data_IF_837779104904
#
_entry.id   IF_837779104904
#
_cell.length_a   1.000
_cell.length_b   1.000
_cell.length_c   1.000
_cell.angle_alpha   90.00
_cell.angle_beta   90.00
_cell.angle_gamma   90.00
#
_symmetry.space_group_name_H-M   'P 1'
#
loop_
_entity.id
_entity.type
_entity.pdbx_description
1 polymer ?
#
# COMPACT_ATOMS: atom_id res chain seq x y z
N UNK A 1 1.83 24.11 -21.07
CA UNK A 1 1.92 23.52 -19.38
C UNK A 1 1.38 23.86 -18.39
N UNK A 2 0.62 22.40 -18.01
CA UNK A 2 -0.24 22.76 -17.05
C UNK A 2 0.94 22.65 -15.47
N UNK A 3 0.38 23.39 -14.60
CA UNK A 3 1.36 23.31 -13.39
C UNK A 3 1.43 22.01 -12.61
N UNK A 4 2.63 21.76 -12.47
CA UNK A 4 2.66 20.62 -11.58
C UNK A 4 1.94 19.79 -10.46
N UNK A 5 1.18 20.75 -9.55
CA UNK A 5 0.35 20.77 -8.63
C UNK A 5 -0.48 21.72 -9.05
N UNK A 6 -1.53 22.16 -7.96
CA UNK A 6 -2.90 22.75 -8.22
C UNK A 6 -3.08 23.34 -6.50
N UNK A 7 -3.02 24.83 -6.93
CA UNK A 7 -3.77 25.81 -5.99
C UNK A 7 -5.51 26.31 -5.84
N UNK A 8 -6.02 25.95 -5.19
CA UNK A 8 -6.31 24.66 -4.16
C UNK A 8 -6.04 23.87 -3.98
N UNK A 9 -4.98 22.78 -2.51
CA UNK A 9 -4.61 21.45 -3.13
C UNK A 9 -5.70 20.75 -3.26
N UNK A 10 -5.36 19.58 -4.03
CA UNK A 10 -6.27 18.55 -4.69
C UNK A 10 -7.05 17.54 -3.42
N UNK A 11 -7.99 17.13 -3.02
CA UNK A 11 -8.16 16.53 -2.72
C UNK A 11 -7.69 15.34 -2.41
N UNK A 12 -6.89 14.68 -1.18
CA UNK A 12 -6.52 13.60 -1.15
C UNK A 12 -7.44 12.24 -1.17
N UNK A 13 -7.38 11.95 -2.06
CA UNK A 13 -8.68 10.36 -2.57
C UNK A 13 -9.01 9.42 -1.24
N UNK A 14 -10.28 9.30 -1.06
CA UNK A 14 -10.59 8.16 0.23
C UNK A 14 -10.66 8.83 1.11
N UNK A 15 -10.08 10.24 1.75
CA UNK A 15 -9.71 10.65 2.78
C UNK A 15 -11.82 11.13 2.81
N UNK A 16 -12.10 11.91 4.21
CA UNK A 16 -13.08 12.57 4.09
C UNK A 16 -12.72 14.08 3.47
N UNK A 17 -13.85 14.84 3.30
CA UNK A 17 -14.10 15.93 2.44
C UNK A 17 -12.94 16.80 2.87
N UNK A 18 -12.25 17.88 2.48
CA UNK A 18 -11.47 19.19 2.53
C UNK A 18 -10.21 17.93 3.08
N UNK A 19 -9.83 17.54 3.20
CA UNK A 19 -8.46 16.53 3.38
C UNK A 19 -7.63 17.05 1.74
N UNK A 20 -6.51 17.61 2.83
CA UNK A 20 -5.78 18.09 0.83
C UNK A 20 -4.74 16.81 0.79
N UNK A 21 -4.38 16.80 -0.93
CA UNK A 21 -2.73 16.30 -0.63
C UNK A 21 -1.87 16.58 -0.10
N UNK A 22 -0.98 15.51 0.33
CA UNK A 22 0.33 15.79 0.94
C UNK A 22 1.34 16.40 -0.07
N UNK A 23 1.19 15.89 -1.45
CA UNK A 23 2.16 16.62 -2.71
C UNK A 23 1.83 18.13 -2.87
N UNK A 24 0.58 18.06 -2.88
CA UNK A 24 0.17 20.03 -3.38
C UNK A 24 0.78 21.12 -1.98
N UNK A 25 0.45 20.29 -0.53
CA UNK A 25 0.86 20.99 0.77
C UNK A 25 2.26 21.36 0.69
N UNK A 26 3.31 20.10 0.48
CA UNK A 26 4.69 20.15 0.83
C UNK A 26 5.27 20.70 -0.72
N UNK A 27 4.53 20.91 -1.82
CA UNK A 27 4.94 21.78 -3.00
C UNK A 27 4.54 23.55 -2.21
N UNK A 28 3.28 23.92 -2.03
CA UNK A 28 3.04 24.91 -1.64
C UNK A 28 4.08 25.24 -0.54
N UNK A 29 4.54 24.48 0.28
CA UNK A 29 5.25 25.07 1.47
C UNK A 29 7.01 25.09 1.17
N UNK A 30 7.52 24.19 0.11
CA UNK A 30 8.32 24.82 -1.15
C UNK A 30 8.62 26.06 -1.54
N UNK A 31 7.34 26.46 -2.11
CA UNK A 31 7.16 28.23 -2.49
C UNK A 31 7.69 29.08 -1.65
N UNK A 32 7.16 28.41 -0.65
CA UNK A 32 6.92 29.92 0.25
C UNK A 32 8.33 30.27 0.60
N UNK A 33 9.02 29.96 0.29
CA UNK A 33 10.56 30.54 0.83
C UNK A 33 11.31 30.27 2.08
N UNK A 34 10.67 29.28 2.84
CA UNK A 34 10.89 28.89 3.96
C UNK A 34 11.79 28.19 4.26
N UNK A 35 13.01 28.87 5.33
CA UNK A 35 14.06 28.27 5.75
C UNK A 35 14.60 27.14 6.39
N UNK A 36 13.60 26.73 7.01
CA UNK A 36 13.95 25.43 7.97
C UNK A 36 12.25 24.61 8.26
N UNK A 37 11.66 23.69 8.16
CA UNK A 37 10.81 23.05 8.28
C UNK A 37 10.74 22.39 9.89
N UNK A 38 9.48 22.20 10.91
CA UNK A 38 9.46 21.46 11.10
C UNK A 38 8.62 20.06 10.59
N UNK A 39 8.62 18.52 10.15
CA UNK A 39 7.90 17.96 9.64
C UNK A 39 7.44 16.84 10.73
N UNK A 40 6.40 16.39 10.79
CA UNK A 40 5.92 15.47 11.63
C UNK A 40 5.15 14.01 10.67
N UNK A 41 5.26 13.36 10.61
CA UNK A 41 4.39 11.78 10.01
C UNK A 41 3.64 11.43 11.18
N UNK A 42 2.36 11.07 10.91
CA UNK A 42 1.56 10.23 11.61
C UNK A 42 1.36 8.72 10.47
N UNK A 43 1.79 7.72 10.72
CA UNK A 43 1.81 6.61 10.11
C UNK A 43 0.53 6.07 10.97
N UNK A 44 -0.48 5.31 9.94
CA UNK A 44 -1.40 4.38 10.39
C UNK A 44 -0.92 2.68 9.79
N UNK A 45 -1.80 1.59 11.11
CA UNK A 45 -1.38 0.60 11.00
C UNK A 45 -3.13 -0.02 10.81
N UNK A 46 -3.53 -0.57 10.00
CA UNK A 46 -5.39 -1.77 10.33
C UNK A 46 -4.32 -2.78 11.68
N UNK A 47 -5.00 -2.68 12.49
CA UNK A 47 -4.60 -3.75 13.40
C UNK A 47 -4.72 -5.03 12.71
N UNK A 48 -4.12 -6.13 13.06
CA UNK A 48 -4.77 -7.72 13.09
C UNK A 48 -5.84 -7.85 12.93
N UNK A 49 -6.52 -7.26 14.10
CA UNK A 49 -8.02 -7.62 14.29
C UNK A 49 -8.80 -6.69 13.18
N UNK A 50 -8.48 -5.72 12.54
CA UNK A 50 -9.33 -4.86 11.76
C UNK A 50 -8.91 -5.72 9.84
N UNK A 51 -7.55 -6.12 9.63
CA UNK A 51 -7.31 -7.20 8.84
C UNK A 51 -8.13 -8.62 8.74
N UNK A 52 -8.91 -9.09 10.24
CA UNK A 52 -9.50 -10.19 10.91
C UNK A 52 -11.35 -9.95 10.65
N UNK A 53 -11.32 -8.52 10.10
CA UNK A 53 -12.78 -8.40 9.86
C UNK A 53 -13.18 -8.42 8.82
N UNK A 54 -12.15 -9.00 7.35
CA UNK A 54 -12.50 -9.55 6.16
C UNK A 54 -13.02 -8.17 5.61
N UNK A 55 -12.89 -6.60 6.11
CA UNK A 55 -13.31 -5.51 5.29
C UNK A 55 -12.33 -4.60 5.20
N UNK A 56 -11.35 -4.85 3.63
CA UNK A 56 -10.69 -4.16 4.35
C UNK A 56 -10.53 -2.58 3.85
N UNK A 57 -11.44 -2.22 3.01
CA UNK A 57 -11.99 -1.12 2.71
C UNK A 57 -12.50 0.17 3.94
N UNK A 58 -13.59 -0.56 4.60
CA UNK A 58 -14.09 -0.45 5.96
C UNK A 58 -13.07 -0.01 7.20
N UNK A 59 -11.72 -1.21 6.69
CA UNK A 59 -10.91 -0.60 7.53
C UNK A 59 -10.14 0.53 7.43
N UNK A 60 -9.54 1.00 5.87
CA UNK A 60 -9.00 1.94 5.17
C UNK A 60 -9.48 2.99 5.75
N UNK A 61 -10.97 3.18 5.70
CA UNK A 61 -11.99 4.18 6.12
C UNK A 61 -11.60 4.56 7.44
N UNK A 62 -11.56 3.73 8.01
CA UNK A 62 -11.51 4.08 9.27
C UNK A 62 -10.66 4.30 10.21
N UNK A 63 -9.03 4.53 9.04
CA UNK A 63 -7.84 4.89 9.22
C UNK A 63 -7.81 6.31 8.93
N UNK A 64 -8.39 5.91 7.71
CA UNK A 64 -8.31 7.97 6.99
C UNK A 64 -9.28 8.50 7.72
N UNK A 65 -10.28 8.23 8.74
CA UNK A 65 -11.27 9.29 9.31
C UNK A 65 -10.09 9.75 10.88
N UNK A 66 -9.58 8.43 11.15
CA UNK A 66 -8.68 9.01 12.00
C UNK A 66 -7.57 9.82 12.22
N UNK A 67 -7.21 9.66 10.84
CA UNK A 67 -5.88 10.51 10.36
C UNK A 67 -6.40 12.05 10.42
N UNK A 68 -7.65 11.66 9.30
CA UNK A 68 -8.30 12.49 9.41
C UNK A 68 -8.75 13.93 10.17
N UNK A 69 -9.05 13.49 11.44
CA UNK A 69 -9.37 13.75 12.99
C UNK A 69 -7.85 14.20 13.68
N UNK A 70 -6.58 13.10 13.73
CA UNK A 70 -5.52 14.20 14.08
C UNK A 70 -5.37 15.19 13.32
N UNK A 71 -5.15 15.59 11.60
CA UNK A 71 -4.92 16.40 11.45
C UNK A 71 -5.54 18.18 11.81
N UNK A 72 -6.72 17.48 12.26
CA UNK A 72 -7.89 18.81 12.29
C UNK A 72 -7.38 19.20 13.15
N UNK A 73 -7.14 18.22 14.73
CA UNK A 73 -6.56 18.50 16.40
C UNK A 73 -4.90 18.69 16.09
N UNK A 74 -4.37 19.54 14.84
CA UNK A 74 -2.80 19.58 15.17
C UNK A 74 -2.60 21.53 15.18
N UNK A 75 -3.89 21.73 14.95
CA UNK A 75 -4.28 23.35 15.15
C UNK A 75 -3.63 24.05 13.96
N UNK A 76 -3.94 25.95 13.85
CA UNK A 76 -3.69 26.57 12.64
C UNK A 76 -2.60 26.43 12.46
N UNK A 77 -1.28 26.54 13.34
CA UNK A 77 0.14 26.35 13.00
C UNK A 77 1.02 25.48 12.31
N UNK A 78 0.29 24.40 11.77
CA UNK A 78 0.22 23.43 11.14
C UNK A 78 -0.49 23.18 9.78
N UNK A 79 -0.06 22.42 9.02
CA UNK A 79 -0.32 21.99 7.50
C UNK A 79 -0.86 20.64 7.11
N UNK A 80 -1.66 20.24 7.36
CA UNK A 80 -1.90 19.05 7.15
C UNK A 80 -1.78 18.52 5.43
N UNK A 81 -1.37 17.41 5.10
CA UNK A 81 -1.15 16.83 3.92
C UNK A 81 -1.31 15.53 4.30
N UNK A 82 -2.44 14.40 3.70
CA UNK A 82 -2.86 13.21 3.34
C UNK A 82 -2.42 12.49 2.48
N UNK A 83 -2.05 11.28 2.48
CA UNK A 83 -1.26 10.64 1.70
C UNK A 83 -1.44 8.89 1.96
N UNK A 84 -2.47 8.23 1.43
CA UNK A 84 -2.78 7.25 1.58
C UNK A 84 -2.87 6.15 3.24
N UNK A 85 -1.71 6.00 3.91
CA UNK A 85 -2.68 5.55 5.58
C UNK A 85 -1.31 6.17 6.31
N UNK A 86 -0.73 7.74 5.74
CA UNK A 86 0.20 8.57 6.14
C UNK A 86 -0.85 10.02 6.39
N UNK A 87 -0.28 10.95 7.81
CA UNK A 87 -0.42 12.12 7.36
C UNK A 87 0.33 13.13 7.68
N UNK A 88 0.82 14.07 7.20
CA UNK A 88 2.01 14.87 7.01
C UNK A 88 1.67 16.20 7.36
N UNK A 89 2.40 16.67 8.66
CA UNK A 89 2.15 18.05 8.99
C UNK A 89 3.35 18.72 9.21
N UNK A 90 3.31 19.66 8.45
CA UNK A 90 4.00 20.69 8.55
C UNK A 90 4.28 22.05 8.39
N UNK A 91 4.73 22.60 9.10
CA UNK A 91 5.35 24.12 9.59
C UNK A 91 6.41 24.86 10.09
N UNK A 92 6.62 25.90 9.33
CA UNK A 92 7.52 26.97 9.53
C UNK A 92 8.46 26.71 11.07
N UNK A 93 9.60 26.39 10.95
CA UNK A 93 10.39 26.25 12.33
C UNK A 93 10.95 26.97 12.90
N UNK A 94 10.05 27.51 14.21
CA UNK A 94 10.52 29.01 14.95
C UNK A 94 11.72 28.55 15.30
N UNK A 95 12.45 29.69 15.66
CA UNK A 95 13.82 29.85 16.55
C UNK A 95 13.45 29.63 17.89
N UNK A 96 14.20 28.36 18.11
CA UNK A 96 13.71 27.72 19.53
C UNK A 96 13.61 26.48 20.05
N UNK A 97 14.09 25.95 21.09
CA UNK A 97 14.08 24.11 21.56
C UNK A 97 14.22 23.10 20.18
N UNK A 98 14.68 22.29 20.55
CA UNK A 98 14.43 20.75 19.51
C UNK A 98 13.20 20.02 20.65
N UNK A 99 11.90 20.47 20.98
CA UNK A 99 11.26 20.20 21.35
C UNK A 99 10.37 19.25 20.28
N UNK A 100 9.90 17.85 20.97
CA UNK A 100 9.08 17.13 20.07
C UNK A 100 7.31 17.81 20.01
N UNK A 101 6.79 17.66 18.82
CA UNK A 101 5.36 18.70 19.17
C UNK A 101 4.64 17.74 19.99
N UNK A 102 3.92 18.21 20.86
CA UNK A 102 3.45 17.88 22.00
C UNK A 102 2.59 16.81 21.57
N UNK A 103 2.51 15.91 22.61
CA UNK A 103 2.30 14.27 22.29
C UNK A 103 0.65 13.95 22.24
N UNK A 104 -0.18 15.07 22.37
CA UNK A 104 -1.68 14.52 22.25
C UNK A 104 -2.73 14.72 20.96
N UNK A 105 -1.57 14.79 19.70
CA UNK A 105 -1.82 14.14 18.08
C UNK A 105 -1.84 12.78 18.10
N UNK A 106 -2.18 11.85 19.32
CA UNK A 106 -1.79 10.63 18.98
C UNK A 106 -2.51 9.59 20.38
N UNK A 107 -3.79 9.92 20.50
CA UNK A 107 -4.60 8.75 21.49
C UNK A 107 -5.36 7.94 20.32
N UNK A 108 -4.82 6.77 20.39
CA UNK A 108 -5.30 5.85 19.36
C UNK A 108 -7.23 5.70 19.93
N UNK A 109 -7.91 6.19 19.15
CA UNK A 109 -9.10 6.02 19.00
C UNK A 109 -10.06 4.65 17.77
N UNK A 110 -10.62 3.92 18.24
CA UNK A 110 -11.92 3.37 17.44
C UNK A 110 -10.64 1.61 16.96
N UNK A 111 -9.15 1.33 17.51
CA UNK A 111 -8.81 0.02 16.79
C UNK A 111 -7.87 0.39 15.80
N UNK A 112 -7.38 1.59 15.48
CA UNK A 112 -6.52 1.73 14.80
C UNK A 112 -5.04 2.33 15.38
N UNK A 113 -4.40 1.75 15.10
CA UNK A 113 -2.50 1.63 15.95
C UNK A 113 -2.10 2.98 14.82
N UNK A 114 -1.49 4.05 15.65
CA UNK A 114 -0.74 4.84 14.88
C UNK A 114 0.91 5.33 15.34
N UNK A 115 1.29 5.60 14.75
CA UNK A 115 2.79 5.56 15.08
C UNK A 115 3.56 6.99 14.37
N UNK A 116 4.28 7.65 14.90
CA UNK A 116 4.28 8.92 14.55
C UNK A 116 6.17 8.98 14.74
N UNK A 117 6.59 10.46 13.88
CA UNK A 117 7.78 10.37 13.93
C UNK A 117 7.93 12.04 13.46
N UNK A 118 9.24 12.58 14.13
CA UNK A 118 9.30 14.45 13.78
C UNK A 118 11.19 14.32 13.40
N UNK A 119 10.94 15.25 12.65
CA UNK A 119 12.43 15.84 12.17
C UNK A 119 12.27 17.61 11.84
N UNK A 120 13.76 18.20 12.08
CA UNK A 120 13.49 18.95 11.63
C UNK A 120 14.45 19.55 10.14
N UNK A 121 13.83 19.85 9.51
CA UNK A 121 14.50 19.63 7.93
C UNK A 121 15.22 21.51 7.13
N UNK A 122 16.40 21.13 7.28
CA UNK A 122 17.03 22.82 6.90
C UNK A 122 16.50 23.17 5.08
N UNK A 123 15.84 23.82 4.99
CA UNK A 123 15.39 24.14 3.28
C UNK A 123 16.80 24.63 2.38
N UNK A 124 17.02 24.74 1.46
CA UNK A 124 17.71 24.84 0.53
C UNK A 124 17.33 26.11 0.30
N UNK A 125 17.99 27.39 -0.68
CA UNK A 125 18.10 28.35 -1.07
C UNK A 125 16.70 28.28 -2.56
N UNK A 126 17.05 27.62 -3.05
CA UNK A 126 16.42 27.24 -4.34
C UNK A 126 14.91 26.17 -4.19
N UNK A 127 13.73 26.29 -4.78
CA UNK A 127 12.35 26.09 -4.62
C UNK A 127 12.54 24.55 -5.06
N UNK A 128 13.22 24.00 -5.69
CA UNK A 128 12.99 22.42 -6.68
C UNK A 128 13.61 21.61 -5.51
N UNK A 129 14.99 22.10 -5.17
CA UNK A 129 15.62 21.60 -4.27
C UNK A 129 15.08 21.52 -2.77
N UNK A 130 14.25 22.82 -2.20
CA UNK A 130 13.43 22.32 -1.06
C UNK A 130 12.78 21.77 -0.97
N UNK A 131 11.72 21.24 -1.96
CA UNK A 131 10.85 20.22 -2.34
C UNK A 131 11.72 18.87 -2.23
N UNK A 132 12.50 18.54 -3.06
CA UNK A 132 13.05 17.56 -2.89
C UNK A 132 13.59 17.20 -1.29
N UNK A 133 14.36 18.00 -1.05
CA UNK A 133 14.53 17.98 0.66
C UNK A 133 14.02 17.69 1.63
N UNK A 134 12.09 18.52 1.57
CA UNK A 134 11.03 18.13 2.38
C UNK A 134 10.44 16.52 2.24
N UNK A 135 10.74 15.70 0.61
CA UNK A 135 10.08 14.83 0.15
C UNK A 135 10.92 13.45 0.89
N UNK A 136 12.38 13.73 0.93
CA UNK A 136 13.01 12.94 1.32
C UNK A 136 12.88 12.75 2.61
N UNK A 137 12.57 13.97 3.83
CA UNK A 137 12.65 14.05 4.91
C UNK A 137 11.19 13.52 5.11
N UNK A 138 10.48 13.73 4.30
CA UNK A 138 9.23 12.79 4.48
C UNK A 138 9.07 11.54 4.82
N UNK A 139 9.95 10.73 3.75
CA UNK A 139 10.42 9.50 3.53
C UNK A 139 10.79 9.30 5.45
N UNK A 140 11.68 9.55 5.14
CA UNK A 140 13.14 9.35 6.61
C UNK A 140 11.97 9.43 7.73
N UNK A 141 11.29 10.15 8.08
CA UNK A 141 10.11 10.77 9.15
C UNK A 141 8.81 9.57 9.10
N UNK A 142 8.39 9.12 7.77
CA UNK A 142 7.47 8.04 7.52
C UNK A 142 8.06 6.88 8.09
N UNK A 143 9.35 6.59 7.44
CA UNK A 143 10.13 5.35 8.46
C UNK A 143 10.41 5.14 9.87
N UNK A 144 10.67 6.23 10.24
CA UNK A 144 10.36 6.04 11.88
C UNK A 144 9.57 6.27 12.29
N UNK A 145 8.52 6.82 11.75
CA UNK A 145 6.96 6.16 12.52
C UNK A 145 6.32 5.51 12.03
N UNK A 146 6.90 4.97 10.77
CA UNK A 146 6.52 3.20 10.90
C UNK A 146 6.96 2.24 11.79
N UNK A 147 8.10 2.54 12.06
CA UNK A 147 9.27 1.73 13.10
C UNK A 147 8.25 1.96 14.52
N UNK A 148 7.86 2.48 15.04
CA UNK A 148 7.28 3.40 16.31
C UNK A 148 6.17 2.59 16.60
N UNK A 149 4.90 2.89 15.34
CA UNK A 149 3.42 1.97 14.91
C UNK A 149 4.32 0.73 15.09
N UNK A 150 4.97 0.10 14.47
CA UNK A 150 4.88 -1.50 14.36
C UNK A 150 5.67 -2.04 16.34
N UNK A 151 6.77 -1.33 17.00
CA UNK A 151 7.09 -0.72 17.95
C UNK A 151 6.83 0.27 18.77
N UNK A 152 5.87 0.11 19.51
CA UNK A 152 5.35 1.57 20.65
C UNK A 152 6.15 1.64 21.55
N UNK A 153 6.86 0.30 22.28
CA UNK A 153 7.71 1.13 23.60
C UNK A 153 9.02 1.82 22.88
N UNK A 154 9.36 1.99 22.00
CA UNK A 154 10.10 2.99 21.65
C UNK A 154 9.74 4.71 21.97
N UNK A 155 11.17 4.75 22.24
CA UNK A 155 10.85 6.68 23.02
C UNK A 155 10.66 7.62 21.90
N UNK A 156 9.96 8.70 22.37
CA UNK A 156 9.95 9.72 20.93
C UNK A 156 11.07 10.16 20.40
N UNK A 157 11.83 9.92 19.41
CA UNK A 157 12.78 10.32 18.90
C UNK A 157 12.61 11.48 17.58
N UNK A 158 13.85 12.07 17.57
CA UNK A 158 13.96 12.11 15.87
C UNK A 158 14.21 11.07 14.93
N UNK A 159 13.26 11.70 13.83
CA UNK A 159 13.46 10.42 12.89
C UNK A 159 14.89 9.51 12.80
N UNK A 160 16.28 10.92 12.30
CA UNK A 160 17.09 10.41 12.55
C UNK A 160 17.74 9.24 13.60
N UNK A 161 17.64 9.55 14.70
CA UNK A 161 17.66 8.70 16.10
C UNK A 161 17.07 7.35 16.42
N UNK A 162 16.08 7.78 16.19
CA UNK A 162 14.99 6.25 15.49
C UNK A 162 15.49 5.55 14.84
N UNK A 163 15.92 5.68 13.48
CA UNK A 163 16.88 4.94 12.65
C UNK A 163 18.01 4.30 13.05
N UNK A 164 19.10 5.30 13.46
CA UNK A 164 19.99 5.04 13.86
C UNK A 164 20.03 3.86 14.53
N UNK A 165 18.94 3.35 15.10
CA UNK A 165 18.74 2.16 15.88
C UNK A 165 18.11 0.87 15.14
N UNK A 166 17.51 0.99 13.89
CA UNK A 166 17.58 -0.25 13.21
C UNK A 166 18.68 -1.06 12.95
N UNK A 167 19.27 -0.92 12.82
CA UNK A 167 20.58 -2.66 12.86
C UNK A 167 20.14 -3.59 14.11
N UNK A 168 20.05 -2.30 15.22
CA UNK A 168 20.07 -3.14 16.53
C UNK A 168 18.60 -3.94 16.83
N UNK A 169 17.65 -3.14 16.24
CA UNK A 169 15.99 -3.60 16.30
C UNK A 169 15.84 -4.89 15.41
N UNK A 170 16.28 -4.68 13.98
CA UNK A 170 15.28 -5.36 13.39
C UNK A 170 16.29 -6.40 12.36
N UNK A 171 15.75 -7.11 11.44
CA UNK A 171 16.67 -8.62 10.72
C UNK A 171 17.43 -7.23 9.47
N UNK A 172 17.80 -7.48 8.81
CA UNK A 172 18.25 -6.99 7.21
C UNK A 172 17.34 -6.93 6.70
N UNK A 173 16.22 -8.42 6.53
CA UNK A 173 15.12 -8.66 5.78
C UNK A 173 13.79 -7.53 6.61
N UNK A 174 13.55 -7.33 7.56
CA UNK A 174 13.29 -6.59 8.31
C UNK A 174 13.33 -4.86 7.83
N UNK A 175 14.75 -4.62 7.84
CA UNK A 175 14.94 -3.27 7.36
C UNK A 175 14.89 -3.24 6.55
N UNK A 176 14.91 -4.08 4.81
CA UNK A 176 14.32 -3.58 3.50
C UNK A 176 13.14 -3.77 3.63
N UNK A 177 12.32 -4.51 4.27
CA UNK A 177 10.57 -3.93 4.40
C UNK A 177 10.23 -2.59 5.15
N UNK A 178 11.07 -2.20 5.97
CA UNK A 178 10.93 -0.81 6.25
C UNK A 178 11.02 0.35 5.38
N UNK A 179 12.53 -0.04 4.33
CA UNK A 179 13.09 0.87 2.96
C UNK A 179 11.79 0.72 2.34
N UNK A 180 11.04 -0.31 2.05
CA UNK A 180 10.24 -0.49 1.03
C UNK A 180 8.82 0.43 1.16
N UNK A 181 8.55 1.28 2.44
CA UNK A 181 7.91 1.82 3.10
C UNK A 181 7.62 3.26 2.17
N UNK A 182 5.98 3.82 2.44
CA UNK A 182 5.40 4.40 1.86
C UNK A 182 5.98 5.80 1.46
N UNK A 183 5.47 6.14 0.51
CA UNK A 183 6.17 7.69 -0.08
C UNK A 183 5.43 8.45 -0.34
N UNK A 184 5.69 9.82 0.22
CA UNK A 184 4.39 10.72 -0.04
C UNK A 184 5.44 11.65 -1.61
N UNK A 185 4.72 11.49 -2.42
CA UNK A 185 5.52 12.07 -3.40
C UNK A 185 4.45 12.67 -4.52
N UNK A 186 4.38 13.63 -5.15
CA UNK A 186 3.81 14.45 -6.41
C UNK A 186 4.78 13.61 -7.60
N UNK A 187 4.10 12.70 -8.63
CA UNK A 187 4.32 12.46 -9.77
C UNK A 187 5.00 13.63 -10.52
N UNK A 188 4.86 14.36 -10.46
CA UNK A 188 5.00 15.48 -11.70
C UNK A 188 6.17 16.20 -11.48
N UNK A 189 7.23 15.68 -10.86
CA UNK A 189 8.51 16.10 -10.73
C UNK A 189 9.37 15.57 -12.30
N UNK A 190 9.25 14.70 -13.00
CA UNK A 190 9.53 14.13 -14.04
C UNK A 190 8.81 15.19 -15.29
N UNK A 191 9.47 15.43 -16.12
CA UNK A 191 8.89 16.55 -17.23
C UNK A 191 8.74 15.68 -18.47
N UNK A 192 8.28 14.57 -18.41
CA UNK A 192 7.66 13.32 -19.25
C UNK A 192 6.35 12.44 -18.52
N UNK A 193 6.14 13.28 -17.20
CA UNK A 193 4.80 12.80 -16.97
C UNK A 193 3.59 13.91 -16.75
N UNK A 194 2.51 13.21 -17.16
CA UNK A 194 1.14 14.21 -17.39
C UNK A 194 0.72 14.62 -15.93
N UNK A 195 0.32 15.31 -15.53
CA UNK A 195 -0.40 15.71 -14.36
C UNK A 195 -1.66 15.15 -14.05
N UNK A 196 -2.02 14.63 -13.21
CA UNK A 196 -3.64 14.36 -13.44
C UNK A 196 -4.58 15.37 -13.49
N UNK A 197 -5.66 14.88 -14.66
CA UNK A 197 -6.91 15.82 -14.95
C UNK A 197 -7.91 15.51 -13.86
N UNK A 198 -8.76 16.37 -14.20
CA UNK A 198 -9.72 16.42 -13.70
C UNK A 198 -10.81 15.58 -12.94
N UNK A 199 -10.90 14.69 -12.11
CA UNK A 199 -11.79 13.38 -11.68
C UNK A 199 -10.98 12.27 -11.71
N UNK A 200 -9.51 12.68 -11.78
CA UNK A 200 -7.91 11.52 -11.44
C UNK A 200 -7.71 12.01 -10.10
N UNK A 201 -6.99 10.41 -9.89
CA UNK A 201 -6.45 10.64 -8.64
C UNK A 201 -4.95 11.49 -8.77
N UNK A 202 -4.97 12.78 -7.87
CA UNK A 202 -3.36 13.40 -8.12
C UNK A 202 -2.31 12.50 -7.86
N UNK A 203 -2.33 11.43 -7.63
CA UNK A 203 -1.07 10.53 -7.14
C UNK A 203 -0.62 9.50 -8.33
N UNK A 204 -1.84 9.49 -9.32
CA UNK A 204 -1.85 8.60 -10.42
C UNK A 204 -2.88 8.69 -11.83
N UNK A 205 -1.99 9.93 -12.50
CA UNK A 205 -2.21 10.34 -13.70
C UNK A 205 -2.59 9.27 -14.78
N UNK A 206 -4.19 9.47 -15.29
CA UNK A 206 -4.62 8.89 -16.08
C UNK A 206 -5.59 7.49 -14.80
N UNK A 207 -5.62 7.47 -13.64
CA UNK A 207 -6.89 6.61 -13.10
C UNK A 207 -7.63 7.11 -12.39
N UNK A 208 -8.65 7.00 -12.51
CA UNK A 208 -9.93 7.68 -12.11
C UNK A 208 -9.65 7.77 -10.23
N UNK A 209 -10.22 8.90 -9.84
CA UNK A 209 -10.04 9.35 -8.36
C UNK A 209 -11.11 8.02 -7.59
N UNK A 210 -10.42 7.82 -6.03
CA UNK A 210 -11.14 7.23 -5.23
C UNK A 210 -12.69 7.85 -4.93
N UNK A 211 -12.83 8.86 -5.05
CA UNK A 211 -14.01 9.82 -5.15
C UNK A 211 -15.16 9.64 -6.18
N UNK A 212 -15.06 8.95 -6.98
CA UNK A 212 -16.16 8.77 -8.09
C UNK A 212 -16.37 7.39 -7.66
N UNK A 213 -15.69 6.54 -6.48
CA UNK A 213 -16.55 5.15 -6.02
C UNK A 213 -17.91 5.53 -5.20
N UNK A 214 -18.19 6.50 -4.69
CA UNK A 214 -19.18 6.39 -4.16
C UNK A 214 -20.05 6.51 -5.01
N UNK A 215 -20.08 7.32 -5.83
CA UNK A 215 -21.36 7.36 -7.25
C UNK A 215 -21.60 6.25 -7.95
N UNK A 216 -20.44 5.56 -8.18
CA UNK A 216 -20.82 4.38 -8.69
C UNK A 216 -21.41 3.35 -7.80
N UNK A 217 -21.04 3.50 -6.69
CA UNK A 217 -21.75 2.94 -5.50
C UNK A 217 -23.57 2.76 -4.88
N UNK A 218 -23.50 4.25 -5.43
CA UNK A 218 -25.14 4.56 -5.36
C UNK A 218 -26.19 4.16 -6.59
N UNK A 219 -25.35 4.24 -7.50
CA UNK A 219 -25.87 3.53 -9.07
C UNK A 219 -25.19 2.21 -9.61
N UNK A 220 -25.00 1.29 -9.16
CA UNK A 220 -23.93 0.40 -9.73
C UNK A 220 -25.12 -0.08 -10.63
N UNK A 221 -24.38 -0.76 -12.13
CA UNK A 221 -24.84 -1.23 -13.25
C UNK A 221 -25.49 -2.55 -12.56
N UNK A 222 -27.19 -2.63 -13.22
CA UNK A 222 -27.39 -4.24 -13.19
C UNK A 222 -26.63 -5.34 -13.66
N UNK A 223 -26.19 -5.41 -13.98
CA UNK A 223 -25.06 -6.68 -14.91
C UNK A 223 -23.31 -6.12 -14.92
N UNK A 224 -22.79 -6.86 -15.22
CA UNK A 224 -21.11 -6.95 -15.37
C UNK A 224 -20.56 -7.46 -13.94
N UNK A 225 -19.27 -7.61 -13.74
CA UNK A 225 -18.32 -7.89 -12.29
C UNK A 225 -18.04 -6.34 -12.06
N UNK A 226 -17.95 -6.65 -10.37
CA UNK A 226 -17.35 -5.92 -9.71
C UNK A 226 -15.69 -6.37 -9.58
N UNK A 227 -15.15 -5.60 -10.10
CA UNK A 227 -13.31 -5.89 -9.81
C UNK A 227 -12.70 -5.20 -8.98
N UNK A 228 -12.17 -6.00 -8.10
CA UNK A 228 -10.80 -5.46 -7.35
C UNK A 228 -9.50 -5.98 -7.66
N UNK A 229 -8.40 -5.12 -8.01
CA UNK A 229 -7.15 -5.57 -8.13
C UNK A 229 -6.00 -4.96 -7.01
N UNK A 230 -4.77 -5.69 -6.96
CA UNK A 230 -4.15 -5.47 -6.25
C UNK A 230 -2.59 -5.51 -7.08
N UNK A 231 -1.80 -4.70 -6.76
CA UNK A 231 -0.29 -4.59 -7.40
C UNK A 231 0.60 -4.81 -6.04
N UNK A 232 1.45 -6.51 -5.99
CA UNK A 232 2.44 -6.54 -5.32
C UNK A 232 3.54 -6.67 -6.10
N UNK A 233 4.67 -5.57 -5.86
CA UNK A 233 6.26 -6.06 -5.83
C UNK A 233 6.17 -7.39 -4.95
N UNK A 234 6.80 -8.21 -5.93
CA UNK A 234 6.62 -10.17 -6.24
C UNK A 234 7.83 -10.09 -4.69
N UNK A 235 8.32 -9.79 -4.36
CA UNK A 235 9.74 -10.11 -3.75
C UNK A 235 9.66 -10.63 -2.38
N UNK A 236 8.07 -10.34 -1.89
CA UNK A 236 8.20 -10.26 -0.15
C UNK A 236 6.95 -11.68 0.10
N UNK A 237 6.59 -12.32 -1.01
CA UNK A 237 5.76 -13.40 -0.88
C UNK A 237 5.72 -14.36 -2.15
N UNK A 238 6.71 -14.48 -2.96
CA UNK A 238 6.46 -15.86 -3.44
C UNK A 238 7.76 -16.63 -3.33
N UNK A 239 7.21 -17.83 -2.78
CA UNK A 239 7.93 -19.15 -2.36
C UNK A 239 8.82 -19.68 -3.76
N UNK A 240 8.40 -19.46 -4.99
CA UNK A 240 9.05 -19.89 -6.07
C UNK A 240 10.00 -19.07 -6.53
N UNK A 241 11.28 -20.01 -7.09
CA UNK A 241 12.76 -19.75 -7.55
C UNK A 241 12.66 -20.54 -9.10
N UNK A 242 13.39 -19.68 -9.63
CA UNK A 242 13.61 -20.11 -11.29
C UNK A 242 15.00 -21.68 -11.15
N UNK A 243 14.96 -22.37 -12.34
CA UNK A 243 15.50 -23.90 -11.31
C UNK A 243 17.06 -23.41 -11.45
N UNK A 244 17.93 -22.41 -11.83
CA UNK A 244 19.07 -22.01 -11.03
C UNK A 244 19.26 -21.67 -9.53
N UNK A 245 17.97 -21.45 -9.01
CA UNK A 245 18.08 -21.22 -7.43
C UNK A 245 17.65 -19.47 -7.30
N UNK A 246 17.37 -18.49 -8.73
CA UNK A 246 17.68 -17.28 -8.70
C UNK A 246 16.50 -17.12 -8.08
N UNK A 247 15.83 -15.51 -7.81
CA UNK A 247 14.56 -15.20 -7.75
C UNK A 247 13.69 -14.99 -9.37
N UNK A 248 12.08 -15.65 -9.32
CA UNK A 248 11.69 -15.26 -10.56
C UNK A 248 11.43 -13.73 -11.06
N UNK A 249 11.55 -12.79 -10.28
CA UNK A 249 11.68 -11.59 -10.30
C UNK A 249 12.86 -10.58 -9.90
N UNK A 250 13.04 -9.36 -10.03
CA UNK A 250 13.54 -8.53 -9.92
C UNK A 250 13.67 -7.48 -8.64
N UNK A 251 12.04 -7.15 -8.64
CA UNK A 251 11.97 -6.70 -7.61
C UNK A 251 12.21 -5.40 -6.62
N UNK A 252 11.71 -4.96 -5.89
CA UNK A 252 12.84 -3.78 -5.12
C UNK A 252 13.50 -4.53 -3.85
N UNK A 253 13.30 -5.63 -3.91
CA UNK A 253 14.36 -6.38 -2.42
C UNK A 253 15.47 -6.59 -3.29
N UNK A 254 15.56 -6.91 -4.56
CA UNK A 254 17.28 -7.26 -4.87
C UNK A 254 17.84 -5.29 -4.52
N UNK A 255 16.91 -4.80 -4.74
CA UNK A 255 18.43 -3.34 -4.38
C UNK A 255 18.23 -2.74 -3.02
N UNK A 256 17.08 -3.37 -2.33
CA UNK A 256 16.72 -2.68 -0.97
C UNK A 256 17.67 -3.79 -0.14
N UNK A 257 17.63 -4.92 -0.60
CA UNK A 257 18.03 -5.83 0.38
C UNK A 257 19.82 -5.82 0.80
N UNK A 258 20.62 -5.45 0.02
CA UNK A 258 22.16 -5.16 -0.23
C UNK A 258 21.84 -4.03 0.96
N UNK A 259 21.12 -2.82 -0.01
CA UNK A 259 21.13 -1.87 0.80
C UNK A 259 20.65 -1.54 2.36
N UNK A 260 20.38 -2.35 2.78
CA UNK A 260 19.78 -3.17 4.40
C UNK A 260 20.76 -3.74 4.73
N UNK A 261 21.51 -4.79 4.44
CA UNK A 261 22.50 -5.32 4.55
C UNK A 261 23.71 -4.43 4.89
N UNK A 262 24.30 -3.75 3.72
CA UNK A 262 25.58 -2.20 4.12
C UNK A 262 25.24 -1.53 5.75
N UNK A 263 23.86 -1.09 5.61
CA UNK A 263 23.47 -0.59 6.87
C UNK A 263 23.97 -1.31 8.27
N UNK A 264 23.53 -2.45 8.03
CA UNK A 264 23.51 -3.57 8.87
C UNK A 264 24.86 -3.57 9.55
N UNK A 265 25.68 -3.60 8.45
CA UNK A 265 27.06 -3.91 8.68
C UNK A 265 27.79 -2.64 9.01
N UNK A 266 26.84 -1.36 9.36
CA UNK A 266 27.34 -0.13 10.11
C UNK A 266 28.18 0.50 8.60
N UNK A 267 28.16 0.16 7.51
CA UNK A 267 28.82 0.96 6.44
C UNK A 267 28.53 1.51 5.81
N UNK A 268 27.36 2.46 6.09
CA UNK A 268 26.50 3.63 5.79
C UNK A 268 25.92 4.10 6.64
N UNK A 269 26.08 5.27 6.61
CA UNK A 269 25.17 6.14 7.24
C UNK A 269 23.77 7.03 7.14
N UNK A 270 22.79 6.81 8.19
CA UNK A 270 21.76 7.08 7.93
C UNK A 270 21.36 8.21 6.60
N UNK A 271 21.93 9.43 7.15
CA UNK A 271 21.76 10.28 5.21
C UNK A 271 22.03 9.71 4.64
N UNK A 272 23.47 9.33 4.23
CA UNK A 272 23.73 8.21 2.84
C UNK A 272 22.43 7.00 2.51
N UNK A 273 22.32 6.53 3.20
CA UNK A 273 20.78 5.25 3.26
C UNK A 273 19.94 5.76 2.50
N UNK A 274 19.03 7.33 3.71
CA UNK A 274 18.05 7.60 2.56
C UNK A 274 18.02 8.65 1.22
N UNK A 275 19.57 9.07 1.08
CA UNK A 275 20.04 9.23 -0.32
C UNK A 275 19.78 8.29 -1.23
N UNK A 276 19.91 7.09 -0.84
CA UNK A 276 20.37 5.99 -1.78
C UNK A 276 19.28 5.00 -1.49
N UNK A 277 18.04 5.26 -0.93
CA UNK A 277 16.91 4.44 -1.00
C UNK A 277 15.81 5.19 -1.28
N UNK A 278 15.66 6.61 -1.00
CA UNK A 278 14.85 7.88 -1.74
C UNK A 278 14.55 7.09 -3.24
N UNK A 279 15.60 7.37 -3.96
CA UNK A 279 15.53 7.35 -5.57
C UNK A 279 14.93 5.97 -6.10
N UNK A 280 15.40 4.92 -4.78
CA UNK A 280 14.91 3.38 -4.97
C UNK A 280 13.20 3.68 -5.47
N UNK A 281 12.84 4.09 -4.05
CA UNK A 281 11.44 4.18 -4.02
C UNK A 281 10.63 4.98 -4.89
N UNK A 282 11.20 5.97 -4.95
CA UNK A 282 10.44 6.94 -6.39
C UNK A 282 10.68 6.90 -7.47
N UNK A 283 11.32 5.75 -8.04
CA UNK A 283 11.23 4.97 -9.00
C UNK A 283 9.97 3.92 -9.42
N UNK A 284 10.14 3.11 -8.25
CA UNK A 284 9.07 2.41 -7.34
C UNK A 284 7.56 2.53 -7.72
N UNK A 285 7.17 3.99 -7.26
CA UNK A 285 6.39 5.00 -7.08
C UNK A 285 5.80 5.27 -8.88
N UNK A 286 6.55 5.32 -9.48
CA UNK A 286 6.22 6.02 -10.66
C UNK A 286 6.24 4.97 -11.43
N UNK A 287 6.33 3.19 -11.19
CA UNK A 287 6.08 2.14 -12.04
C UNK A 287 4.84 1.55 -11.47
N UNK A 288 4.39 1.77 -10.51
CA UNK A 288 3.30 1.92 -9.47
C UNK A 288 2.27 2.56 -10.59
N UNK A 289 2.35 3.74 -10.73
CA UNK A 289 1.87 4.79 -11.05
C UNK A 289 1.46 3.93 -12.87
N UNK A 290 2.37 3.68 -13.26
CA UNK A 290 2.26 3.67 -14.86
C UNK A 290 1.93 1.89 -14.91
N UNK A 291 1.71 1.20 -13.95
CA UNK A 291 1.17 0.06 -14.34
C UNK A 291 -0.12 0.19 -13.95
N UNK A 292 -0.96 1.24 -12.71
CA UNK A 292 -2.12 0.81 -12.69
C UNK A 292 -2.61 1.43 -13.74
N UNK A 293 -2.25 2.62 -14.41
CA UNK A 293 -2.79 3.75 -15.43
C UNK A 293 -2.93 2.53 -17.03
N UNK A 294 -1.99 1.45 -16.64
CA UNK A 294 -2.00 0.30 -17.81
C UNK A 294 -3.56 -0.50 -17.52
N UNK A 295 -3.67 -0.63 -16.32
CA UNK A 295 -4.65 -1.20 -15.78
C UNK A 295 -6.02 -0.62 -16.48
N UNK A 296 -5.86 1.25 -16.06
CA UNK A 296 -7.40 1.90 -15.93
C UNK A 296 -7.41 1.97 -17.80
N UNK A 297 -6.35 2.17 -18.71
CA UNK A 297 -6.40 2.31 -19.68
C UNK A 297 -7.09 0.72 -20.51
N UNK A 298 -6.46 -0.39 -19.77
CA UNK A 298 -6.53 -1.59 -20.91
C UNK A 298 -8.76 -1.50 -20.25
N UNK A 299 -8.95 -1.18 -19.25
CA UNK A 299 -10.34 -1.54 -19.28
C UNK A 299 -11.54 0.03 -19.64
N UNK A 300 -10.85 0.32 -20.15
CA UNK A 300 -11.70 1.70 -20.55
C UNK A 300 -12.75 1.73 -21.40
N UNK A 301 -12.78 1.06 -22.55
CA UNK A 301 -13.73 0.21 -23.26
C UNK A 301 -14.99 -0.49 -22.74
N UNK A 302 -14.44 -1.10 -21.61
CA UNK A 302 -15.13 -2.52 -21.01
C UNK A 302 -15.64 -2.07 -19.22
N UNK A 303 -15.23 -0.98 -18.98
CA UNK A 303 -15.71 -0.60 -17.56
C UNK A 303 -14.92 0.44 -17.20
N UNK A 304 -14.78 1.05 -15.75
CA UNK A 304 -14.58 1.69 -15.22
C UNK A 304 -13.55 1.30 -13.50
N UNK A 305 -12.52 1.42 -13.65
CA UNK A 305 -11.48 1.23 -11.96
C UNK A 305 -11.13 2.38 -11.60
N UNK A 306 -10.97 2.58 -10.61
CA UNK A 306 -10.87 3.37 -9.41
C UNK A 306 -9.61 3.09 -8.75
N UNK A 307 -9.13 4.17 -8.29
CA UNK A 307 -7.57 4.19 -7.47
C UNK A 307 -8.01 3.89 -5.44
N UNK A 308 -8.45 2.75 -5.30
CA UNK A 308 -9.05 2.71 -4.05
C UNK A 308 -8.07 2.19 -2.72
N UNK A 309 -7.10 0.99 -3.20
CA UNK A 309 -6.63 0.76 -2.26
C UNK A 309 -4.72 0.97 -2.58
N UNK A 310 -4.27 1.90 -3.24
CA UNK A 310 -3.18 2.86 -3.01
C UNK A 310 -2.74 2.26 -3.89
N UNK A 311 -2.15 0.83 -3.79
CA UNK A 311 -1.82 -0.63 -5.03
C UNK A 311 -2.59 -0.90 -5.58
N UNK A 312 -3.93 -0.73 -5.62
CA UNK A 312 -4.96 -1.60 -6.46
C UNK A 312 -6.06 -0.93 -6.56
N UNK A 313 -6.73 -1.20 -7.79
CA UNK A 313 -7.90 -0.71 -7.95
C UNK A 313 -9.40 -1.33 -7.83
N UNK A 314 -10.61 -0.51 -7.48
CA UNK A 314 -11.88 -1.48 -7.45
C UNK A 314 -12.89 -0.67 -8.27
N UNK A 315 -13.46 -1.39 -8.97
CA UNK A 315 -14.66 -0.76 -9.93
C UNK A 315 -15.27 -2.04 -10.74
N UNK A 316 -16.23 -1.20 -11.47
CA UNK A 316 -16.71 -2.06 -12.43
C UNK A 316 -16.62 -2.48 -14.06
N UNK A 317 -16.31 -3.55 -14.66
CA UNK A 317 -15.94 -4.02 -15.47
C UNK A 317 -17.18 -5.13 -16.41
N UNK A 318 -17.44 -4.57 -17.45
CA UNK A 318 -18.21 -5.65 -17.88
C UNK A 318 -18.61 -7.21 -18.34
N UNK A 319 -16.74 -7.40 -18.35
CA UNK A 319 -16.56 -8.80 -18.77
C UNK A 319 -15.32 -9.51 -18.06
N UNK A 320 -14.67 -10.73 -17.80
CA UNK A 320 -13.52 -10.89 -17.54
C UNK A 320 -12.48 -11.23 -18.33
N UNK A 321 -12.88 -11.08 -19.63
CA UNK A 321 -11.56 -11.32 -20.86
C UNK A 321 -10.99 -9.71 -20.85
N UNK A 322 -11.67 -8.83 -20.69
CA UNK A 322 -10.89 -7.15 -20.63
C UNK A 322 -10.07 -7.19 -19.65
N UNK A 323 -11.03 -7.56 -18.53
CA UNK A 323 -9.87 -7.56 -16.83
C UNK A 323 -8.76 -8.58 -16.96
N UNK A 324 -8.55 -9.56 -17.37
CA UNK A 324 -7.25 -10.66 -17.56
C UNK A 324 -6.68 -9.65 -18.47
N UNK A 325 -7.14 -9.47 -20.06
CA UNK A 325 -6.17 -8.67 -20.74
C UNK A 325 -5.63 -7.59 -20.51
N UNK A 326 -6.33 -6.78 -19.61
CA UNK A 326 -5.72 -5.68 -18.81
C UNK A 326 -4.44 -6.00 -17.93
N UNK A 327 -4.86 -7.15 -17.16
CA UNK A 327 -4.03 -7.70 -16.07
C UNK A 327 -3.08 -7.98 -16.86
N UNK A 328 -3.24 -8.69 -17.41
CA UNK A 328 -1.78 -9.31 -18.40
C UNK A 328 -1.05 -8.24 -18.94
N UNK A 329 -1.41 -7.10 -19.77
CA UNK A 329 -0.75 -6.21 -20.19
C UNK A 329 -0.01 -5.54 -19.46
N UNK A 330 -0.59 -4.95 -17.98
CA UNK A 330 0.06 -4.05 -17.41
C UNK A 330 1.45 -5.24 -16.48
N UNK A 331 1.15 -6.28 -16.01
CA UNK A 331 2.07 -7.41 -16.18
C UNK A 331 2.97 -7.53 -17.05
N UNK A 332 2.88 -7.65 -18.35
CA UNK A 332 4.02 -7.23 -19.34
C UNK A 332 4.48 -6.15 -19.36
N UNK A 333 3.88 -5.05 -18.79
CA UNK A 333 4.33 -3.40 -19.03
C UNK A 333 5.49 -3.59 -17.66
N UNK A 334 5.48 -4.15 -16.60
CA UNK A 334 6.47 -4.24 -15.85
C UNK A 334 7.71 -5.37 -16.08
N UNK A 335 6.94 -6.28 -16.65
CA UNK A 335 8.32 -7.22 -17.01
C UNK A 335 9.03 -8.24 -15.45
N UNK A 336 8.58 -8.32 -14.26
CA UNK A 336 9.30 -8.81 -13.40
C UNK A 336 9.86 -7.94 -12.26
N UNK A 337 9.29 -6.64 -12.34
CA UNK A 337 9.62 -5.31 -11.49
C UNK A 337 7.85 -5.20 -10.72
N UNK A 338 7.27 -5.40 -10.96
CA UNK A 338 5.45 -5.26 -10.84
C UNK A 338 4.84 -6.42 -11.49
N UNK A 339 3.37 -6.59 -10.45
CA UNK A 339 2.69 -7.94 -10.56
C UNK A 339 1.08 -7.66 -10.20
N UNK A 340 0.24 -7.81 -10.83
CA UNK A 340 -1.41 -7.46 -10.83
C UNK A 340 -1.81 -8.82 -10.89
N UNK A 341 -2.92 -9.25 -9.71
CA UNK A 341 -3.85 -10.25 -9.52
C UNK A 341 -4.82 -9.53 -9.53
N UNK A 342 -6.27 -9.73 -10.19
CA UNK A 342 -7.77 -9.42 -10.06
C UNK A 342 -8.74 -10.06 -9.52
N UNK A 343 -9.57 -9.90 -8.65
CA UNK A 343 -10.63 -10.48 -8.49
C UNK A 343 -12.07 -10.13 -8.49
N UNK A 344 -12.74 -10.54 -9.12
CA UNK A 344 -14.19 -10.55 -9.89
C UNK A 344 -15.20 -11.37 -9.05
N UNK A 345 -16.26 -10.50 -8.92
CA UNK A 345 -17.45 -10.84 -8.76
C UNK A 345 -18.73 -10.39 -9.58
N UNK A 346 -19.89 -11.40 -10.09
CA UNK A 346 -20.90 -10.66 -10.84
C UNK A 346 -21.95 -9.89 -10.25
N UNK A 347 -22.14 -8.94 -10.82
CA UNK A 347 -23.43 -8.01 -10.16
C UNK A 347 -24.59 -8.47 -10.80
N UNK A 348 -24.83 -9.68 -10.49
CA UNK A 348 -26.75 -10.22 -11.03
C UNK A 348 -27.58 -10.08 -10.17
N UNK A 349 -27.82 -8.78 -10.16
CA UNK A 349 -28.81 -8.11 -9.23
C UNK A 349 -28.71 -8.19 -7.61
N UNK A 350 -27.32 -8.55 -7.08
CA UNK A 350 -26.76 -8.84 -5.74
C UNK A 350 -26.57 -7.64 -5.63
N UNK A 351 -26.43 -7.21 -4.02
CA UNK A 351 -26.38 -6.21 -3.15
C UNK A 351 -24.56 -6.22 -3.71
N UNK A 352 -24.42 -4.84 -4.06
CA UNK A 352 -22.78 -4.30 -4.43
C UNK A 352 -21.89 -4.50 -3.06
N UNK A 353 -22.22 -4.56 -2.10
CA UNK A 353 -21.72 -5.28 -0.61
C UNK A 353 -21.23 -6.44 -0.56
N UNK A 354 -22.12 -7.06 -1.36
CA UNK A 354 -22.23 -8.64 -1.53
C UNK A 354 -20.77 -9.25 -2.53
N UNK A 355 -21.12 -8.12 -4.14
CA UNK A 355 -20.47 -8.21 -4.79
C UNK A 355 -18.82 -8.33 -4.77
N UNK A 356 -18.67 -6.87 -4.07
CA UNK A 356 -17.12 -6.71 -3.26
C UNK A 356 -16.45 -7.85 -2.54
N UNK A 357 -17.70 -8.49 -1.09
CA UNK A 357 -16.79 -9.51 -0.64
C UNK A 357 -16.68 -10.55 -1.38
N UNK A 358 -17.10 -11.07 -2.26
CA UNK A 358 -17.03 -11.77 -3.37
C UNK A 358 -15.97 -11.62 -4.16
N UNK A 359 -15.65 -10.64 -4.18
CA UNK A 359 -14.14 -10.22 -5.28
C UNK A 359 -13.12 -9.85 -4.56
N UNK A 360 -13.29 -9.71 -3.26
CA UNK A 360 -12.15 -9.62 -2.19
C UNK A 360 -11.74 -11.02 -1.93
N UNK A 361 -12.45 -11.62 -1.77
CA UNK A 361 -12.16 -13.42 -1.87
C UNK A 361 -11.93 -13.94 -2.96
N UNK A 362 -12.17 -13.55 -4.27
CA UNK A 362 -11.34 -13.84 -5.31
C UNK A 362 -10.34 -13.35 -5.54
N UNK A 363 -10.13 -12.14 -4.72
CA UNK A 363 -8.79 -11.26 -5.21
C UNK A 363 -7.76 -12.16 -4.24
N UNK A 364 -7.91 -12.40 -3.36
CA UNK A 364 -7.29 -13.19 -2.03
C UNK A 364 -6.43 -15.11 -2.97
N UNK A 365 -7.81 -15.48 -3.53
CA UNK A 365 -7.32 -17.02 -4.55
C UNK A 365 -6.19 -16.31 -5.27
N UNK A 366 -6.51 -15.28 -6.22
CA UNK A 366 -5.18 -14.82 -7.11
C UNK A 366 -4.02 -14.33 -6.35
N UNK A 367 -4.00 -13.88 -5.07
CA UNK A 367 -2.99 -13.68 -4.42
C UNK A 367 -2.54 -14.96 -3.71
N UNK A 368 -3.02 -15.56 -3.26
CA UNK A 368 -2.40 -17.18 -2.93
C UNK A 368 -1.55 -18.15 -4.23
N UNK A 369 -2.26 -17.79 -5.11
CA UNK A 369 -1.54 -18.34 -6.75
C UNK A 369 -0.43 -17.61 -7.15
N UNK A 370 -0.70 -16.49 -6.56
CA UNK A 370 0.72 -15.89 -7.30
C UNK A 370 2.01 -16.66 -6.29
N UNK A 371 1.66 -16.71 -4.70
CA UNK A 371 2.72 -17.46 -4.20
C UNK A 371 3.02 -18.50 -5.31
N UNK A 372 2.50 -19.36 -5.58
CA UNK A 372 2.93 -20.43 -6.82
C UNK A 372 3.14 -20.40 -8.27
N UNK A 373 3.34 -19.39 -8.61
CA UNK A 373 3.40 -19.18 -10.08
C UNK A 373 2.64 -19.67 -10.81
N UNK A 374 1.70 -19.84 -10.19
CA UNK A 374 0.77 -20.65 -11.56
C UNK A 374 -0.10 -20.14 -12.26
N UNK A 375 -0.33 -20.30 -13.73
CA UNK A 375 -1.21 -19.41 -15.13
C UNK A 375 -2.49 -18.48 -14.32
N UNK A 376 -3.34 -19.48 -13.49
CA UNK A 376 -4.71 -18.82 -13.36
C UNK A 376 -4.14 -17.50 -12.19
N UNK A 377 -3.10 -16.86 -11.46
CA UNK A 377 -2.53 -15.90 -10.66
C UNK A 377 -3.57 -15.06 -10.88
N UNK A 378 -3.45 -14.44 -12.75
CA UNK A 378 -4.34 -13.00 -13.13
C UNK A 378 -5.39 -12.84 -12.89
N UNK A 379 -6.11 -13.14 -12.97
CA UNK A 379 -7.61 -13.14 -12.86
C UNK A 379 -8.18 -14.72 -11.92
N UNK A 380 -9.23 -14.51 -10.90
CA UNK A 380 -10.35 -15.20 -10.40
C UNK A 380 -11.78 -14.51 -10.50
N UNK A 381 -12.67 -15.66 -11.08
CA UNK A 381 -14.18 -15.00 -10.62
C UNK A 381 -14.76 -15.55 -9.85
N UNK A 382 -15.66 -15.17 -8.76
CA UNK A 382 -16.11 -15.93 -7.95
C UNK A 382 -17.44 -16.43 -8.65
N UNK A 383 -17.84 -17.78 -8.17
CA UNK A 383 -18.26 -18.70 -8.09
C UNK A 383 -17.43 -19.77 -9.01
N UNK A 384 -16.79 -19.48 -9.99
CA UNK A 384 -16.03 -20.28 -10.96
C UNK A 384 -14.99 -20.99 -9.68
N UNK A 385 -14.95 -22.78 -10.18
CA UNK A 385 -14.27 -23.60 -9.15
C UNK A 385 -12.88 -23.78 -9.94
N UNK A 386 -11.58 -23.40 -9.72
CA UNK A 386 -10.45 -23.65 -9.39
C UNK A 386 -10.22 -24.80 -10.45
N UNK A 387 -9.65 -25.25 -11.23
CA UNK A 387 -8.74 -26.05 -11.86
C UNK A 387 -8.33 -26.89 -11.19
N UNK A 388 -7.90 -28.26 -11.31
CA UNK A 388 -7.05 -29.61 -10.18
C UNK A 388 -5.70 -28.91 -9.76
N UNK A 389 -5.09 -28.51 -11.30
CA UNK A 389 -3.89 -28.08 -11.06
C UNK A 389 -3.60 -26.94 -10.17
N UNK A 390 -4.65 -26.08 -10.30
CA UNK A 390 -4.81 -24.42 -9.40
C UNK A 390 -5.13 -24.77 -8.07
N UNK A 391 -5.66 -25.44 -7.85
CA UNK A 391 -6.22 -26.06 -6.50
C UNK A 391 -5.31 -26.63 -5.70
N UNK A 392 -4.34 -27.42 -6.55
CA UNK A 392 -3.42 -28.29 -5.91
C UNK A 392 -2.35 -27.18 -5.16
N UNK A 393 -1.85 -26.69 -5.90
CA UNK A 393 -0.95 -25.25 -5.96
C UNK A 393 -1.09 -24.18 -5.14
N UNK A 394 -2.84 -23.79 -4.87
CA UNK A 394 -3.15 -22.85 -3.55
C UNK A 394 -3.17 -23.85 -2.62
N UNK A 395 -3.57 -25.06 -1.97
CA UNK A 395 -3.32 -25.66 -0.81
C UNK A 395 -1.88 -26.08 -0.75
N UNK A 396 -1.47 -26.47 -1.48
CA UNK A 396 0.08 -26.67 -1.46
C UNK A 396 0.87 -25.32 -0.54
N UNK A 397 0.54 -24.44 -1.14
CA UNK A 397 1.14 -22.78 -0.78
C UNK A 397 0.77 -22.54 0.60
N UNK A 398 -0.56 -22.79 0.74
CA UNK A 398 -0.97 -22.98 2.32
C UNK A 398 -0.74 -23.65 3.19
N UNK A 399 -0.62 -24.87 3.05
CA UNK A 399 0.17 -26.02 3.83
C UNK A 399 1.64 -25.67 4.47
N UNK A 400 2.23 -25.21 3.38
CA UNK A 400 3.93 -24.81 3.44
C UNK A 400 4.09 -23.73 4.46
N UNK A 401 2.86 -22.27 3.93
CA UNK A 401 3.01 -21.40 4.84
C UNK A 401 2.45 -21.67 6.47
N UNK A 402 2.08 -23.01 6.20
CA UNK A 402 1.41 -23.37 7.83
C UNK A 402 2.16 -24.03 8.41
N UNK A 403 3.20 -24.62 7.93
CA UNK A 403 4.33 -25.25 8.30
C UNK A 403 5.92 -24.86 8.74
N UNK A 404 5.50 -23.47 7.88
CA UNK A 404 6.73 -22.68 8.27
C UNK A 404 6.38 -21.54 9.06
N UNK A 405 4.82 -21.55 10.36
CA UNK A 405 4.09 -20.71 11.40
C UNK A 405 4.37 -19.59 11.41
N UNK A 406 3.88 -18.60 11.92
CA UNK A 406 3.10 -17.23 12.19
C UNK A 406 4.31 -16.59 11.65
N UNK A 407 5.46 -16.84 11.84
CA UNK A 407 7.04 -15.45 11.60
C UNK A 407 7.04 -15.79 10.31
N UNK A 408 6.85 -16.48 9.20
CA UNK A 408 7.34 -17.00 7.83
C UNK A 408 6.49 -15.50 6.79
N UNK A 409 7.38 -15.15 6.22
CA UNK A 409 6.78 -14.09 5.12
C UNK A 409 5.42 -14.72 4.40
N UNK A 410 4.47 -13.76 4.53
CA UNK A 410 2.94 -14.14 3.96
C UNK A 410 2.41 -14.95 4.71
N UNK A 411 2.72 -15.36 6.25
CA UNK A 411 1.69 -16.20 6.90
C UNK A 411 0.11 -15.42 7.63
N UNK A 412 0.18 -13.88 6.66
CA UNK A 412 -1.02 -13.82 6.86
C UNK A 412 -2.28 -14.09 5.88
N UNK A 413 -1.81 -14.81 4.87
CA UNK A 413 -2.34 -15.86 3.73
C UNK A 413 -3.64 -16.58 4.12
N UNK A 414 -2.83 -17.42 5.51
CA UNK A 414 -3.46 -18.33 6.01
C UNK A 414 -4.36 -17.46 6.76
N UNK A 415 -4.10 -16.64 7.64
CA UNK A 415 -5.07 -16.01 8.19
C UNK A 415 -6.46 -15.51 7.11
N UNK A 416 -5.99 -14.52 6.01
CA UNK A 416 -6.83 -14.92 4.67
C UNK A 416 -7.64 -16.20 4.59
N UNK A 417 -7.08 -16.93 4.69
CA UNK A 417 -7.39 -17.98 3.64
C UNK A 417 -8.80 -18.67 4.66
N UNK A 418 -8.19 -19.08 6.21
CA UNK A 418 -9.41 -19.21 7.41
C UNK A 418 -10.49 -18.73 7.08
N UNK A 419 -10.29 -17.62 7.51
CA UNK A 419 -11.39 -16.52 7.42
C UNK A 419 -12.86 -17.06 5.99
N UNK A 420 -12.25 -17.20 4.97
CA UNK A 420 -13.08 -17.38 3.64
C UNK A 420 -12.93 -19.45 3.55
N UNK A 421 -12.77 -19.73 4.64
CA UNK A 421 -12.96 -21.21 4.33
C UNK A 421 -14.43 -21.42 3.76
N UNK A 422 -15.46 -20.99 4.22
CA UNK A 422 -16.60 -21.88 3.17
C UNK A 422 -16.64 -21.34 1.54
N UNK A 423 -16.09 -19.96 1.46
CA UNK A 423 -16.00 -19.79 0.08
C UNK A 423 -14.76 -20.49 -0.63
N UNK A 424 -13.62 -20.69 -0.25
CA UNK A 424 -12.62 -22.06 -0.45
C UNK A 424 -13.50 -23.39 -0.83
N UNK A 425 -14.54 -23.74 -0.06
CA UNK A 425 -14.75 -25.16 -0.02
C UNK A 425 -16.24 -25.03 -1.37
N UNK A 426 -16.75 -23.94 -1.65
CA UNK A 426 -17.15 -23.72 -3.14
C UNK A 426 -16.10 -23.59 -4.27
N UNK A 427 -14.91 -23.03 -3.91
CA UNK A 427 -13.99 -22.97 -5.56
C UNK A 427 -12.80 -23.87 -5.64
N UNK A 428 -12.92 -24.97 -4.50
CA UNK A 428 -12.09 -26.15 -4.38
C UNK A 428 -12.77 -27.22 -4.67
N UNK A 429 -11.85 -28.02 -5.80
CA UNK A 429 -12.30 -29.65 -5.72
C UNK A 429 -12.73 -30.03 -4.15
N UNK A 430 -13.67 -30.89 -4.28
CA UNK A 430 -13.62 -32.22 -2.72
C UNK A 430 -12.59 -32.46 -2.04
N UNK A 431 -11.81 -33.55 -2.76
CA UNK A 431 -10.41 -33.70 -2.28
C UNK A 431 -9.49 -32.71 -1.91
N UNK A 432 -9.38 -31.91 -2.71
CA UNK A 432 -8.78 -30.36 -2.44
C UNK A 432 -9.34 -29.50 -0.67
N UNK A 433 -10.40 -29.40 -1.30
CA UNK A 433 -11.14 -29.04 0.37
C UNK A 433 -10.87 -29.78 1.58
N UNK A 434 -10.90 -31.05 1.30
CA UNK A 434 -10.32 -32.19 2.56
C UNK A 434 -8.69 -31.55 3.37
N UNK A 435 -7.95 -31.50 2.04
CA UNK A 435 -6.72 -31.24 2.73
C UNK A 435 -6.77 -29.87 3.14
N UNK A 436 -7.08 -28.84 2.67
CA UNK A 436 -6.87 -27.29 3.54
C UNK A 436 -7.67 -26.79 4.86
N UNK A 437 -9.01 -28.11 5.53
CA UNK A 437 -9.41 -28.69 6.28
C UNK A 437 -8.64 -28.96 7.47
N UNK A 438 -7.64 -29.35 6.89
CA UNK A 438 -6.66 -30.00 7.80
C UNK A 438 -5.43 -29.30 8.19
N UNK A 439 -5.10 -27.87 6.85
CA UNK A 439 -4.17 -27.14 7.45
C UNK A 439 -4.90 -26.31 8.14
N UNK A 440 -6.27 -26.08 8.11
CA UNK A 440 -7.23 -25.24 9.20
C UNK A 440 -7.04 -25.33 10.61
N UNK A 441 -7.60 -26.95 10.35
CA UNK A 441 -7.08 -27.72 12.17
C UNK A 441 -6.17 -27.28 12.58
N UNK A 442 -5.14 -27.00 11.52
CA UNK A 442 -3.44 -26.92 12.73
C UNK A 442 -3.52 -25.54 12.92
N UNK A 443 -3.99 -24.67 12.43
CA UNK A 443 -3.74 -23.06 12.45
C UNK A 443 -4.86 -22.80 13.93
N UNK A 444 -5.79 -23.50 14.06
CA UNK A 444 -7.07 -23.49 15.18
C UNK A 444 -6.37 -23.53 16.50
N UNK A 445 -5.55 -25.07 16.25
CA UNK A 445 -4.82 -25.61 17.53
C UNK A 445 -3.76 -25.20 18.18
N UNK A 446 -3.17 -23.57 17.18
CA UNK A 446 -2.31 -22.88 18.00
C UNK A 446 -2.40 -21.90 18.91
N UNK A 447 -1.94 -22.21 19.45
CA UNK A 447 -1.88 -21.36 21.10
C UNK A 447 -2.03 -19.31 20.39
N UNK A 448 -2.90 -18.56 20.34
CA UNK A 448 -2.82 -17.54 19.94
C UNK A 448 -1.23 -16.45 20.84
N UNK A 449 -0.40 -16.48 20.07
CA UNK A 449 0.36 -15.69 20.80
C UNK A 449 -0.17 -13.98 21.28
N UNK A 450 0.14 -13.87 22.63
CA UNK A 450 -0.82 -12.87 23.29
C UNK A 450 0.06 -11.25 22.97
#
# INVERSE_FOLDING_TARGET
MTPAYRWPPRHAPGFPPDCPDAGDVLARFAAAGVRAATLVVVTSGLRARVEDSGDHEAGLDRVRRSLAAVGRAAGDGWQPGYYGKDLVLVRAATDGPDEPPPAPLVAGDGGVRHGWAWDHVPLPWDADERRTALLRACYAVAMAARLRRDRPELPQLRAADALARVPELLSARATASLLAGVLVRPLDGHPAQASAGDGEDPRLPGVASADGLPALAAAPPARGLYAVTDVHDIEWGTSSRAGDGARLTRGNARELLPLAGAWHAARTPVDELVRRAYPLRARREALLAGHLRALSDGVAGAGRLFATLGDGLSGVVNDAEALRTAVAGANRWTEGQMHSGAGAAPLDGTDLDAARRRAHFSLHVTKTLKGTAHAQRVLHVYGEPLGPDAAEAAVAFLADLSAAGPGAPGAHHLAHALRWRDDWRRHLPPPRFVCLERVFATVDGQPTAG
#
